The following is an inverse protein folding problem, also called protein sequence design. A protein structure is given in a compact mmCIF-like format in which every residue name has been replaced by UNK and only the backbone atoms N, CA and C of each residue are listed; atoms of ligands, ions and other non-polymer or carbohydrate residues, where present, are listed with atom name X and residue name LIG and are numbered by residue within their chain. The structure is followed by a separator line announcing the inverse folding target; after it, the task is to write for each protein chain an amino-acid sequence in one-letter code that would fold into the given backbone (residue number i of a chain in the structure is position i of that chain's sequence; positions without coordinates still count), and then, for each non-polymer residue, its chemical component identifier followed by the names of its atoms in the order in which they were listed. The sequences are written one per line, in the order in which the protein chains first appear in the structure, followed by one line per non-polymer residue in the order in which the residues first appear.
data_IF_318444012548
#
_entry.id   IF_318444012548
#
_cell.length_a   1.000
_cell.length_b   1.000
_cell.length_c   1.000
_cell.angle_alpha   90.00
_cell.angle_beta   90.00
_cell.angle_gamma   90.00
#
_symmetry.space_group_name_H-M   'P 1'
#
loop_
_entity.id
_entity.type
_entity.pdbx_description
1 polymer ?
#
# COMPACT_ATOMS: atom_id res chain seq x y z
N UNK A 1 12.82 20.24 8.58
CA UNK A 1 13.18 20.19 6.65
C UNK A 1 12.78 18.79 6.92
N UNK A 2 12.11 18.25 6.27
CA UNK A 2 11.52 16.60 5.65
C UNK A 2 12.38 16.11 4.67
N UNK A 3 13.34 15.21 4.99
CA UNK A 3 14.11 14.52 3.86
C UNK A 3 13.26 13.43 2.52
N UNK A 4 13.17 14.18 1.31
CA UNK A 4 12.84 13.19 0.74
C UNK A 4 13.73 12.27 -0.32
N UNK A 5 13.55 10.42 -0.31
CA UNK A 5 13.89 9.97 -1.08
C UNK A 5 13.08 9.61 -2.62
N UNK A 6 13.42 10.42 -3.77
CA UNK A 6 12.72 10.32 -4.95
C UNK A 6 13.23 8.80 -5.93
N UNK A 7 12.16 8.06 -6.11
CA UNK A 7 12.27 7.39 -6.80
C UNK A 7 11.79 7.34 -8.05
N UNK A 8 12.42 7.68 -9.28
CA UNK A 8 12.53 8.32 -10.51
C UNK A 8 11.55 7.24 -11.63
N UNK A 9 12.15 6.19 -11.51
CA UNK A 9 11.31 5.11 -11.81
C UNK A 9 11.87 5.28 -13.29
N UNK A 10 10.62 4.37 -14.30
CA UNK A 10 11.20 4.08 -15.64
C UNK A 10 9.97 4.77 -16.35
N UNK A 11 9.99 4.74 -17.72
CA UNK A 11 8.67 4.89 -18.64
C UNK A 11 8.83 6.50 -18.12
N UNK A 12 6.88 6.68 -18.09
CA UNK A 12 6.44 7.83 -17.86
C UNK A 12 7.04 8.80 -16.39
N UNK A 13 7.89 7.67 -15.24
CA UNK A 13 8.03 7.85 -13.97
C UNK A 13 8.91 9.49 -14.33
N UNK A 14 9.68 9.88 -14.58
CA UNK A 14 10.77 10.99 -14.85
C UNK A 14 9.41 12.08 -15.02
N UNK A 15 9.05 12.19 -15.56
CA UNK A 15 8.04 13.44 -16.22
C UNK A 15 6.82 13.38 -14.83
N UNK A 16 6.36 12.40 -14.21
CA UNK A 16 5.78 12.61 -12.85
C UNK A 16 6.22 12.39 -12.29
N UNK A 17 7.71 12.57 -11.75
CA UNK A 17 8.66 12.81 -10.75
C UNK A 17 8.82 14.86 -11.13
N UNK A 18 9.04 15.28 -11.93
CA UNK A 18 9.01 16.36 -12.25
C UNK A 18 7.89 17.21 -11.68
N UNK A 19 6.90 16.83 -12.41
CA UNK A 19 5.28 17.61 -11.65
C UNK A 19 5.13 17.33 -10.26
N UNK A 20 5.49 16.31 -9.58
CA UNK A 20 5.75 16.36 -8.51
C UNK A 20 6.66 17.00 -7.65
N UNK A 21 8.24 17.13 -7.85
CA UNK A 21 9.06 18.02 -7.40
C UNK A 21 8.29 19.46 -7.41
N UNK A 22 7.50 19.87 -8.85
CA UNK A 22 6.88 21.54 -8.94
C UNK A 22 5.67 21.57 -8.13
N UNK A 23 5.21 20.65 -7.93
CA UNK A 23 4.05 20.81 -6.81
C UNK A 23 5.10 21.02 -5.27
N UNK A 24 6.09 20.32 -4.29
CA UNK A 24 6.65 20.39 -3.55
C UNK A 24 7.20 21.45 -3.91
N UNK A 25 8.20 22.18 -4.57
CA UNK A 25 8.87 23.28 -4.01
C UNK A 25 7.61 24.92 -4.20
N UNK A 26 6.39 24.59 -4.59
CA UNK A 26 5.44 25.64 -4.56
C UNK A 26 5.02 25.53 -3.04
N UNK A 27 5.02 24.52 -2.48
CA UNK A 27 4.16 23.79 -0.92
C UNK A 27 5.95 24.54 -0.26
N UNK A 28 6.84 24.26 -0.76
CA UNK A 28 8.13 24.78 0.05
C UNK A 28 8.01 26.07 0.33
N UNK A 29 7.65 27.26 -1.28
CA UNK A 29 7.94 28.57 -1.27
C UNK A 29 6.52 29.20 -0.58
N UNK A 30 6.12 28.94 -0.28
CA UNK A 30 4.44 29.27 0.15
C UNK A 30 3.87 28.93 1.46
N UNK A 31 4.32 27.92 2.21
CA UNK A 31 4.11 27.41 3.30
C UNK A 31 5.33 26.85 4.42
N UNK A 32 6.45 27.81 4.44
CA UNK A 32 7.70 27.35 5.22
C UNK A 32 7.84 26.21 5.47
N UNK A 33 7.61 25.17 4.47
CA UNK A 33 7.77 23.73 4.61
C UNK A 33 8.74 23.19 4.14
N UNK A 34 10.16 23.00 4.42
CA UNK A 34 11.18 22.72 3.96
C UNK A 34 11.57 21.04 3.40
N UNK A 35 12.29 21.14 2.35
CA UNK A 35 12.20 19.54 1.61
C UNK A 35 13.29 19.35 0.77
N UNK A 36 14.13 18.46 1.40
CA UNK A 36 15.24 18.31 1.11
C UNK A 36 15.44 16.61 -0.04
N UNK A 37 15.07 16.64 -1.12
CA UNK A 37 14.94 15.37 -1.82
C UNK A 37 15.79 15.15 -3.19
N UNK A 38 16.60 14.01 -2.55
CA UNK A 38 17.55 13.10 -3.28
C UNK A 38 16.77 11.91 -4.52
N UNK A 39 17.04 12.26 -5.64
CA UNK A 39 16.75 11.64 -6.41
C UNK A 39 17.29 10.28 -6.71
N UNK A 40 17.20 9.07 -6.56
CA UNK A 40 17.59 7.81 -6.59
C UNK A 40 17.28 7.08 -7.65
N UNK A 41 18.28 6.02 -8.16
CA UNK A 41 17.90 5.33 -9.36
C UNK A 41 17.13 3.71 -8.89
N UNK A 42 16.52 3.35 -9.04
CA UNK A 42 15.84 2.00 -8.98
C UNK A 42 14.87 1.47 -10.20
N UNK A 43 14.67 0.36 -10.56
CA UNK A 43 14.46 0.08 -11.61
C UNK A 43 14.35 -0.59 -12.93
N UNK A 44 14.49 -0.69 -14.30
CA UNK A 44 14.94 -1.40 -15.37
C UNK A 44 16.05 -0.67 -16.07
N UNK A 45 16.39 0.76 -15.79
CA UNK A 45 17.09 1.51 -16.18
C UNK A 45 18.43 1.13 -14.85
N UNK A 46 18.22 1.37 -13.64
CA UNK A 46 19.11 0.82 -12.73
C UNK A 46 19.79 -1.02 -13.13
N UNK A 47 18.98 -1.69 -13.31
CA UNK A 47 19.17 -2.95 -14.03
C UNK A 47 20.17 -3.41 -14.92
N UNK A 48 20.27 -2.36 -15.49
CA UNK A 48 20.44 -2.24 -16.99
C UNK A 48 21.79 -2.02 -16.90
N UNK A 49 22.34 -0.82 -15.90
CA UNK A 49 23.59 -0.11 -15.66
C UNK A 49 24.54 -0.19 -14.67
N UNK A 50 23.45 -1.47 -13.60
CA UNK A 50 24.36 -1.68 -12.74
C UNK A 50 24.18 -3.45 -12.45
N UNK A 51 23.05 -3.80 -13.29
CA UNK A 51 22.97 -5.32 -12.92
C UNK A 51 21.90 -5.42 -11.78
N UNK A 52 21.20 -4.29 -10.83
CA UNK A 52 20.50 -4.24 -9.71
C UNK A 52 19.51 -3.81 -10.00
N UNK A 53 17.87 -4.16 -10.51
CA UNK A 53 16.93 -3.38 -10.21
C UNK A 53 16.69 -2.13 -8.73
N UNK A 54 17.28 -2.70 -7.64
CA UNK A 54 16.95 -2.18 -6.11
C UNK A 54 18.76 -1.70 -5.97
N UNK A 55 19.54 -1.25 -6.64
CA UNK A 55 20.71 -0.65 -5.61
C UNK A 55 20.65 -0.51 -4.54
N UNK A 56 22.15 -1.07 -3.57
CA UNK A 56 22.12 -0.94 -2.47
C UNK A 56 22.03 0.41 -1.75
N UNK A 57 22.74 1.20 -2.33
CA UNK A 57 22.99 2.86 -1.64
C UNK A 57 21.69 3.48 -2.09
N UNK A 58 20.67 3.31 -3.07
CA UNK A 58 19.31 3.81 -3.57
C UNK A 58 18.47 3.42 -1.77
N UNK A 59 18.32 1.47 -1.26
CA UNK A 59 18.08 1.39 0.00
C UNK A 59 18.40 1.98 1.55
N UNK A 60 19.81 2.55 1.17
CA UNK A 60 20.70 2.58 2.49
C UNK A 60 20.36 4.40 2.93
N UNK A 61 20.27 5.18 1.14
CA UNK A 61 19.40 6.78 0.84
C UNK A 61 17.79 6.45 1.85
N UNK A 62 16.87 5.52 1.00
CA UNK A 62 15.61 5.55 1.71
C UNK A 62 15.65 5.24 2.91
N UNK A 63 16.39 4.72 3.63
CA UNK A 63 16.36 3.87 5.55
C UNK A 63 16.67 5.13 6.10
N UNK A 64 17.61 6.56 5.63
CA UNK A 64 18.08 7.44 6.21
C UNK A 64 16.98 8.73 5.68
N UNK A 65 15.94 9.12 5.24
CA UNK A 65 15.17 9.74 4.71
C UNK A 65 13.81 9.54 5.63
N UNK A 66 13.13 10.48 5.62
CA UNK A 66 11.68 10.44 6.55
C UNK A 66 10.47 9.94 5.71
N UNK A 67 10.90 9.83 4.09
CA UNK A 67 9.77 9.21 3.13
C UNK A 67 10.37 9.16 2.00
N UNK A 68 9.75 7.78 1.26
CA UNK A 68 10.40 7.88 0.04
C UNK A 68 9.14 8.10 -0.84
N UNK A 69 9.14 9.03 -1.93
CA UNK A 69 8.50 8.91 -2.89
C UNK A 69 8.75 8.24 -4.10
N UNK A 70 7.83 7.41 -4.73
CA UNK A 70 8.31 6.54 -5.79
C UNK A 70 7.06 6.73 -7.12
N UNK A 71 8.30 6.81 -8.08
CA UNK A 71 7.48 7.30 -9.37
C UNK A 71 6.84 5.39 -10.31
N UNK A 72 6.41 5.44 -10.76
CA UNK A 72 6.24 3.73 -11.74
C UNK A 72 7.55 3.61 -12.48
N UNK A 73 7.67 2.19 -12.07
CA UNK A 73 8.74 1.35 -12.32
C UNK A 73 8.36 0.21 -13.23
N UNK A 74 9.24 0.06 -14.23
CA UNK A 74 8.37 -0.61 -15.67
C UNK A 74 8.55 -2.54 -14.86
N UNK A 75 9.05 -3.86 -15.70
CA UNK A 75 9.04 -5.32 -15.58
C UNK A 75 9.65 -5.34 -14.17
N UNK A 76 10.99 -4.43 -13.94
CA UNK A 76 11.51 -5.06 -13.02
C UNK A 76 10.92 -4.83 -11.32
N UNK A 77 9.74 -4.14 -11.07
CA UNK A 77 8.99 -3.86 -10.43
C UNK A 77 8.82 -4.34 -8.82
N UNK A 78 8.68 -6.03 -9.46
CA UNK A 78 8.76 -6.82 -8.35
C UNK A 78 9.93 -6.55 -7.41
N UNK A 79 10.46 -7.02 -7.85
CA UNK A 79 12.31 -7.00 -7.47
C UNK A 79 12.67 -4.96 -6.78
N UNK A 80 12.01 -4.54 -7.25
CA UNK A 80 12.02 -2.76 -6.01
C UNK A 80 10.93 -3.00 -5.13
N UNK A 81 9.61 -3.24 -5.66
CA UNK A 81 8.81 -2.29 -4.98
C UNK A 81 8.11 -3.82 -3.52
N UNK A 82 8.48 -4.74 -4.08
CA UNK A 82 7.83 -6.16 -2.91
C UNK A 82 9.41 -6.41 -1.89
N UNK A 83 10.85 -5.95 -2.31
CA UNK A 83 11.78 -5.67 -1.56
C UNK A 83 11.81 -4.69 -0.68
N UNK A 84 11.20 -3.58 -1.16
CA UNK A 84 11.01 -2.14 -0.22
C UNK A 84 10.28 -1.98 0.68
N UNK A 85 8.90 -3.18 0.36
CA UNK A 85 7.82 -3.07 1.40
C UNK A 85 8.40 -4.07 2.43
N UNK A 86 8.85 -4.71 1.64
CA UNK A 86 9.69 -6.27 3.23
C UNK A 86 10.30 -5.56 3.95
N UNK A 87 11.60 -5.18 3.39
CA UNK A 87 12.90 -4.16 4.23
C UNK A 87 12.16 -3.35 5.38
N UNK A 88 11.20 -2.30 4.73
CA UNK A 88 10.60 -1.45 5.79
C UNK A 88 9.65 -1.77 6.19
N UNK A 89 9.73 -2.81 6.29
CA UNK A 89 8.22 -3.55 6.99
C UNK A 89 6.74 -2.46 6.45
N UNK A 90 6.52 -1.82 5.43
CA UNK A 90 5.30 -1.32 5.29
C UNK A 90 4.15 -2.08 5.02
N UNK A 91 3.93 -2.71 5.90
CA UNK A 91 2.57 -3.73 6.03
C UNK A 91 1.12 -2.91 5.76
N UNK A 92 1.32 -1.75 6.04
CA UNK A 92 -0.11 -1.00 5.18
C UNK A 92 -0.15 -0.15 4.35
N UNK A 93 -0.82 -1.12 3.04
CA UNK A 93 -1.41 0.02 1.79
C UNK A 93 -2.57 0.58 1.42
N UNK A 94 -2.04 2.04 1.94
CA UNK A 94 -3.72 2.71 1.86
C UNK A 94 -3.95 3.38 0.48
N UNK A 95 -5.11 3.16 0.38
CA UNK A 95 -5.91 3.63 -0.63
C UNK A 95 -7.02 4.29 -0.94
N UNK A 96 -7.01 5.81 -0.57
CA UNK A 96 -8.14 6.53 -0.53
C UNK A 96 -9.01 6.57 -2.51
N UNK A 97 -10.33 6.57 -2.07
CA UNK A 97 -10.95 6.25 -3.11
C UNK A 97 -12.13 7.51 -2.69
N UNK A 98 -11.83 8.56 -3.65
CA UNK A 98 -12.49 9.52 -3.42
C UNK A 98 -13.15 10.66 -4.83
N UNK A 99 -14.89 10.75 -4.92
CA UNK A 99 -15.46 11.57 -6.16
C UNK A 99 -15.49 12.79 -5.62
N UNK A 100 -14.50 13.58 -7.16
CA UNK A 100 -14.30 14.60 -6.51
C UNK A 100 -15.46 15.44 -7.86
N UNK A 101 -15.94 16.96 -7.13
CA UNK A 101 -16.80 18.02 -7.78
C UNK A 101 -16.32 17.98 -9.64
N UNK A 102 -17.00 17.91 -10.81
CA UNK A 102 -16.78 18.06 -11.86
C UNK A 102 -15.88 16.99 -12.42
N UNK A 103 -15.36 15.88 -12.03
CA UNK A 103 -15.16 14.70 -12.57
C UNK A 103 -15.95 13.84 -13.03
N UNK A 104 -15.80 12.87 -14.21
CA UNK A 104 -16.60 12.06 -14.04
C UNK A 104 -16.20 10.65 -13.22
N UNK A 105 -17.13 10.17 -13.06
CA UNK A 105 -17.47 9.11 -11.54
C UNK A 105 -18.69 8.41 -11.75
N UNK A 106 -18.80 6.97 -11.14
CA UNK A 106 -19.62 6.01 -11.37
C UNK A 106 -20.93 6.46 -10.02
N UNK A 107 -20.39 7.24 -9.31
CA UNK A 107 -21.19 7.55 -8.11
C UNK A 107 -20.77 9.31 -7.44
N UNK A 108 -21.36 10.08 -7.35
CA UNK A 108 -21.03 11.47 -6.69
C UNK A 108 -20.61 11.63 -4.98
N UNK A 109 -20.75 10.52 -5.09
CA UNK A 109 -21.14 10.27 -3.03
C UNK A 109 -19.79 9.18 -2.48
N UNK A 110 -18.93 8.82 -3.36
CA UNK A 110 -17.49 8.01 -2.75
C UNK A 110 -16.68 8.94 -1.80
N UNK A 111 -16.65 8.09 -0.87
CA UNK A 111 -15.19 8.60 0.28
C UNK A 111 -14.60 7.77 1.03
N UNK A 112 -14.43 6.35 0.45
CA UNK A 112 -13.40 5.80 1.05
C UNK A 112 -12.08 5.35 1.55
N UNK A 113 -11.56 4.46 2.23
CA UNK A 113 -9.77 3.82 2.34
C UNK A 113 -10.43 2.83 2.40
N UNK A 114 -9.34 2.39 1.49
CA UNK A 114 -9.03 0.88 1.14
C UNK A 114 -7.58 0.50 1.93
N UNK A 115 -7.85 0.23 3.11
CA UNK A 115 -6.57 -0.55 4.12
C UNK A 115 -6.36 -1.87 3.60
N UNK A 116 -5.05 -2.35 3.03
CA UNK A 116 -4.58 -3.38 2.91
C UNK A 116 -3.83 -4.05 3.35
N UNK A 117 -3.83 -5.17 4.10
CA UNK A 117 -2.40 -6.18 3.97
C UNK A 117 -1.26 -6.06 3.28
N UNK A 118 -0.11 -5.77 3.54
CA UNK A 118 0.74 -5.57 1.94
C UNK A 118 1.88 -6.43 2.14
N UNK A 119 2.35 -7.08 3.27
CA UNK A 119 3.67 -7.93 3.68
C UNK A 119 3.61 -9.51 3.67
N UNK A 120 2.30 -9.89 3.99
CA UNK A 120 1.99 -11.16 3.67
C UNK A 120 1.36 -12.02 2.59
N UNK A 121 0.34 -13.15 2.50
CA UNK A 121 -0.50 -13.53 1.33
C UNK A 121 0.23 -14.13 0.42
N UNK A 122 0.17 -14.02 -0.61
CA UNK A 122 0.81 -14.20 -1.83
C UNK A 122 2.09 -13.21 -1.64
N UNK A 123 1.93 -12.19 -1.43
CA UNK A 123 3.31 -11.58 -1.52
C UNK A 123 4.61 -11.91 -0.72
N UNK A 124 4.57 -13.02 0.26
CA UNK A 124 5.67 -13.70 0.80
C UNK A 124 6.41 -14.34 -0.63
N UNK A 125 5.95 -14.77 -1.71
CA UNK A 125 6.54 -14.75 -2.99
C UNK A 125 6.97 -16.94 -3.08
N UNK A 126 6.24 -17.46 -1.82
CA UNK A 126 6.60 -18.59 -1.81
C UNK A 126 5.44 -19.61 -3.17
N UNK A 127 6.35 -20.01 -3.85
CA UNK A 127 5.83 -20.87 -4.71
C UNK A 127 6.83 -22.14 -5.25
N UNK A 128 6.32 -22.92 -5.94
CA UNK A 128 6.91 -23.95 -6.29
C UNK A 128 6.04 -24.52 -7.80
N UNK A 129 7.16 -25.40 -8.55
CA UNK A 129 6.45 -25.86 -10.00
C UNK A 129 5.92 -27.24 -9.02
N UNK A 130 5.23 -28.35 -9.72
CA UNK A 130 4.86 -30.11 -9.06
C UNK A 130 4.40 -30.17 -10.75
N UNK A 131 5.64 -30.82 -11.50
CA UNK A 131 4.91 -31.46 -12.48
C UNK A 131 4.75 -30.35 -13.65
N UNK A 132 3.73 -30.92 -13.93
CA UNK A 132 2.58 -30.26 -15.01
C UNK A 132 2.15 -28.80 -14.45
N UNK A 133 2.31 -29.17 -13.02
CA UNK A 133 0.75 -27.21 -11.92
C UNK A 133 2.11 -26.84 -11.39
N UNK A 134 1.35 -25.63 -10.81
CA UNK A 134 2.61 -24.86 -10.07
C UNK A 134 1.13 -24.81 -8.59
N UNK A 135 2.34 -24.13 -7.55
CA UNK A 135 1.87 -23.85 -6.37
C UNK A 135 1.60 -22.75 -5.84
N UNK A 136 1.13 -21.70 -5.43
CA UNK A 136 1.58 -20.75 -4.51
C UNK A 136 0.90 -20.81 -3.08
N UNK A 137 1.90 -20.17 -2.18
CA UNK A 137 1.28 -20.83 -1.32
C UNK A 137 0.92 -19.35 -0.31
N UNK A 138 -0.05 -18.94 0.35
CA UNK A 138 -1.14 -18.33 0.83
C UNK A 138 -0.71 -17.94 2.51
N UNK A 139 -0.06 -17.55 2.87
CA UNK A 139 -0.08 -17.14 4.25
C UNK A 139 -0.73 -15.93 4.73
N UNK A 140 -1.20 -16.65 5.91
CA UNK A 140 -1.77 -15.48 6.79
C UNK A 140 -1.87 -15.13 8.24
N UNK A 141 -1.47 -14.49 8.89
CA UNK A 141 -1.15 -14.59 10.55
C UNK A 141 -2.01 -14.21 11.51
N UNK A 142 -2.35 -14.54 12.72
CA UNK A 142 -3.13 -13.59 12.96
C UNK A 142 -2.47 -11.90 13.74
N UNK A 143 -0.93 -12.03 13.63
CA UNK A 143 -0.16 -10.63 14.11
C UNK A 143 -0.49 -9.85 13.42
N UNK A 144 -0.13 -9.84 12.22
CA UNK A 144 -0.65 -9.58 10.69
C UNK A 144 -1.69 -8.60 10.19
N UNK A 145 -2.95 -9.98 11.03
CA UNK A 145 -4.37 -9.25 10.58
C UNK A 145 -4.58 -8.35 11.65
N UNK A 146 -4.49 -8.97 12.53
CA UNK A 146 -4.88 -7.61 13.74
C UNK A 146 -4.08 -6.44 13.84
N UNK A 147 -2.77 -6.23 13.42
CA UNK A 147 -1.81 -4.74 13.18
C UNK A 147 -2.32 -4.14 11.95
N UNK A 148 -3.18 -5.07 10.59
CA UNK A 148 -4.19 -3.93 9.79
C UNK A 148 -5.11 -3.65 10.32
N UNK A 149 -5.81 -4.51 10.85
CA UNK A 149 -7.63 -4.55 11.17
C UNK A 149 -7.25 -2.91 12.36
N UNK A 150 -6.20 -3.36 13.58
CA UNK A 150 -6.18 -1.71 13.81
C UNK A 150 -5.52 -0.41 13.53
N UNK A 151 -5.05 -0.26 12.16
CA UNK A 151 -4.94 0.24 11.66
C UNK A 151 -5.76 1.00 10.79
N UNK A 152 -6.66 0.03 10.13
CA UNK A 152 -8.00 0.78 9.72
C UNK A 152 -8.98 1.18 10.48
N UNK A 153 -8.92 0.70 11.94
CA UNK A 153 -10.29 1.29 12.78
C UNK A 153 -9.44 2.91 13.10
N UNK A 154 -8.16 2.82 13.58
CA UNK A 154 -7.69 4.19 13.77
C UNK A 154 -7.87 5.00 12.67
N UNK A 155 -7.42 4.87 11.32
CA UNK A 155 -8.04 5.26 10.13
C UNK A 155 -9.46 5.98 10.19
N UNK A 156 -10.41 4.97 10.55
CA UNK A 156 -11.64 5.90 10.64
C UNK A 156 -11.98 6.88 11.63
N UNK A 157 -11.25 6.23 12.85
CA UNK A 157 -11.66 7.78 13.82
C UNK A 157 -10.80 8.74 13.52
N UNK A 158 -9.56 8.49 12.97
CA UNK A 158 -9.52 9.95 12.25
C UNK A 158 -9.87 10.57 11.08
N UNK A 159 -10.87 10.09 10.35
CA UNK A 159 -11.45 10.49 9.37
C UNK A 159 -12.36 11.51 9.50
N UNK A 160 -13.38 11.27 11.06
CA UNK A 160 -14.61 11.83 11.45
C UNK A 160 -15.38 11.69 10.31
N UNK A 161 -15.95 10.79 9.72
CA UNK A 161 -16.74 10.67 9.00
C UNK A 161 -17.60 9.31 9.11
N UNK A 162 -18.47 8.37 8.33
CA UNK A 162 -19.06 7.59 8.29
C UNK A 162 -18.96 6.66 10.10
N UNK A 163 -17.81 6.97 10.46
CA UNK A 163 -17.15 5.89 11.20
C UNK A 163 -17.49 4.44 11.11
N UNK A 164 -16.96 3.53 10.06
CA UNK A 164 -17.63 2.33 9.87
C UNK A 164 -16.31 1.84 9.21
N UNK A 165 -16.36 0.02 9.75
CA UNK A 165 -15.08 -0.47 9.21
C UNK A 165 -15.68 -1.65 8.69
N UNK A 166 -15.42 -1.95 7.53
CA UNK A 166 -15.65 -3.34 6.37
C UNK A 166 -14.92 -4.24 6.33
N UNK A 167 -15.07 -5.01 6.98
CA UNK A 167 -14.46 -6.47 7.13
C UNK A 167 -14.41 -7.39 5.59
N UNK A 168 -13.48 -7.33 4.95
CA UNK A 168 -13.61 -7.94 3.33
C UNK A 168 -12.73 -9.36 3.17
N UNK A 169 -13.34 -10.94 3.47
CA UNK A 169 -12.44 -11.55 3.47
C UNK A 169 -13.48 -12.82 2.19
N UNK A 170 -12.66 -13.72 2.09
CA UNK A 170 -13.49 -14.88 1.65
C UNK A 170 -13.60 -16.04 2.39
N UNK A 171 -13.87 -16.11 3.93
CA UNK A 171 -14.19 -17.04 4.56
C UNK A 171 -15.01 -18.26 4.25
N UNK A 172 -16.16 -17.91 3.64
CA UNK A 172 -16.63 -19.43 2.99
C UNK A 172 -16.36 -20.67 2.42
N UNK A 173 -15.41 -19.62 1.94
CA UNK A 173 -14.41 -20.76 0.90
C UNK A 173 -12.77 -20.95 1.50
N UNK A 174 -11.95 -20.05 1.76
CA UNK A 174 -10.86 -19.94 2.46
C UNK A 174 -11.30 -20.23 4.58
N UNK A 175 -11.67 -20.74 4.76
CA UNK A 175 -12.19 -20.82 5.90
C UNK A 175 -10.89 -21.07 7.07
N UNK A 176 -10.27 -21.51 6.89
CA UNK A 176 -8.58 -21.58 7.87
C UNK A 176 -8.08 -19.75 7.68
N UNK A 177 -7.54 -19.44 6.50
CA UNK A 177 -6.86 -18.40 6.08
C UNK A 177 -7.51 -17.00 6.37
N UNK A 178 -8.80 -16.94 5.58
CA UNK A 178 -9.70 -15.71 6.00
C UNK A 178 -10.13 -15.64 7.22
N UNK A 179 -10.59 -17.09 7.94
CA UNK A 179 -11.27 -16.87 8.75
C UNK A 179 -10.77 -16.55 9.86
N UNK A 180 -9.52 -16.66 9.88
CA UNK A 180 -8.30 -16.04 11.27
C UNK A 180 -8.06 -14.52 10.64
N UNK A 181 -8.49 -14.28 9.59
CA UNK A 181 -8.51 -12.63 9.65
C UNK A 181 -9.53 -12.23 9.62
N UNK A 182 -10.54 -12.89 9.58
CA UNK A 182 -12.16 -12.16 10.27
C UNK A 182 -12.41 -12.08 11.51
N UNK A 183 -11.93 -13.46 12.32
CA UNK A 183 -11.77 -13.65 13.70
C UNK A 183 -10.80 -12.25 14.18
N UNK A 184 -9.56 -12.17 13.75
CA UNK A 184 -8.80 -10.60 13.80
C UNK A 184 -9.14 -9.90 14.05
N UNK A 185 -9.67 -9.32 13.06
CA UNK A 185 -10.67 -8.39 12.80
C UNK A 185 -11.91 -7.77 13.64
N UNK A 186 -12.56 -8.98 13.91
CA UNK A 186 -13.88 -9.29 15.14
C UNK A 186 -13.18 -8.75 16.47
N UNK A 187 -12.10 -9.36 16.72
CA UNK A 187 -11.24 -9.39 18.21
C UNK A 187 -10.86 -7.49 18.35
N UNK A 188 -10.22 -7.23 17.29
CA UNK A 188 -9.91 -5.80 17.40
C UNK A 188 -11.16 -4.68 17.39
N UNK A 189 -12.33 -5.26 16.65
CA UNK A 189 -13.49 -4.28 16.71
C UNK A 189 -13.94 -3.98 18.08
N UNK A 190 -13.83 -4.69 19.27
CA UNK A 190 -14.20 -4.79 20.19
C UNK A 190 -13.40 -3.38 21.33
N UNK A 191 -12.32 -3.12 20.90
CA UNK A 191 -11.84 -2.08 21.25
C UNK A 191 -11.83 -0.94 20.85
N UNK A 192 -13.29 -0.83 20.02
CA UNK A 192 -13.26 0.55 19.08
C UNK A 192 -14.67 0.34 19.33
N UNK A 193 -15.60 0.54 19.95
CA UNK A 193 -17.13 0.78 20.66
C UNK A 193 -17.73 1.71 19.41
N UNK A 194 -17.30 2.55 19.40
CA UNK A 194 -17.90 3.80 18.45
C UNK A 194 -18.03 3.62 17.14
N UNK A 195 -16.91 2.36 16.06
CA UNK A 195 -16.87 2.88 14.69
C UNK A 195 -17.62 1.67 14.46
N UNK A 196 -18.82 1.10 13.62
CA UNK A 196 -19.58 0.71 12.87
C UNK A 196 -18.68 -0.64 12.32
N UNK A 197 -18.72 -1.72 12.97
CA UNK A 197 -18.06 -2.83 11.99
C UNK A 197 -18.91 -3.82 11.77
N UNK A 198 -18.28 -4.37 10.31
CA UNK A 198 -19.44 -5.48 9.44
C UNK A 198 -18.42 -6.48 8.76
N UNK A 199 -18.60 -7.67 8.34
CA UNK A 199 -17.66 -8.84 7.81
C UNK A 199 -18.76 -8.88 6.64
N UNK A 200 -17.96 -8.79 4.86
CA UNK A 200 -18.56 -8.91 4.08
C UNK A 200 -17.08 -10.14 3.17
N UNK A 201 -18.32 -11.14 2.20
CA UNK A 201 -17.85 -11.36 1.15
C UNK A 201 -16.81 -10.46 0.30
N UNK A 202 -15.83 -10.93 -0.17
CA UNK A 202 -15.21 -9.97 -1.29
C UNK A 202 -15.65 -9.90 -2.76
N UNK A 203 -16.49 -10.66 -3.14
CA UNK A 203 -17.63 -10.77 -4.44
C UNK A 203 -18.91 -9.37 -3.81
N UNK A 204 -19.49 -10.30 -2.81
CA UNK A 204 -20.50 -9.63 -2.64
C UNK A 204 -19.76 -7.66 -2.31
N UNK A 205 -19.34 -7.26 -1.51
CA UNK A 205 -18.37 -6.14 -1.50
C UNK A 205 -17.92 -5.45 -2.83
N UNK A 206 -17.15 -6.13 -3.84
CA UNK A 206 -17.38 -5.47 -5.38
C UNK A 206 -18.39 -5.24 -5.77
N UNK A 207 -19.86 -6.22 -5.87
CA UNK A 207 -21.02 -5.64 -6.28
C UNK A 207 -21.71 -4.44 -5.60
N UNK A 208 -21.31 -4.24 -4.12
CA UNK A 208 -21.60 -3.12 -3.36
C UNK A 208 -21.26 -1.64 -3.91
N UNK A 209 -20.02 -1.69 -4.17
CA UNK A 209 -19.00 -0.69 -4.67
C UNK A 209 -19.32 0.30 -5.70
#
# INVERSE_FOLDING_TARGET
MYKISLITGDGIGPELSESAISVLNTIHDRLDIKFDITKLSAGDKALSETGKALPEETVQSIKQSDVCLKAPVGESAADVIVVLRRMLDLYANIRPAKSYPHMPALRDDIDMVIVRENTEDLYTGKEFSLGDSSVALRIISEAASKRIAKYAFETAMQRDSMKKVTCVHKSNVMRITDGMFAKACTDVSKDYPDIAFEEMYVDACAMNL
#
